data_IF_575994809164
#
_entry.id   IF_575994809164
#
_cell.length_a   1.000
_cell.length_b   1.000
_cell.length_c   1.000
_cell.angle_alpha   90.00
_cell.angle_beta   90.00
_cell.angle_gamma   90.00
#
_symmetry.space_group_name_H-M   'P 1'
#
loop_
_entity.id
_entity.type
_entity.pdbx_description
1 polymer ?
#
# COMPACT_ATOMS: atom_id res chain seq x y z
N UNK A 1 18.95 22.27 38.97
CA UNK A 1 18.69 22.31 37.58
C UNK A 1 19.19 21.07 36.75
N UNK A 2 19.41 19.81 37.46
CA UNK A 2 19.89 18.63 37.03
C UNK A 2 18.84 17.39 37.03
N UNK A 3 17.78 17.83 38.20
CA UNK A 3 16.72 17.02 38.19
C UNK A 3 15.44 17.74 37.32
N UNK A 4 15.28 18.87 36.93
CA UNK A 4 14.35 19.87 35.98
C UNK A 4 14.98 19.25 34.87
N UNK A 5 16.04 18.95 34.27
CA UNK A 5 16.72 18.46 32.80
C UNK A 5 16.51 17.08 32.92
N UNK A 6 16.35 16.65 34.16
CA UNK A 6 15.97 14.95 33.94
C UNK A 6 14.84 14.51 33.79
N UNK A 7 13.91 15.01 34.20
CA UNK A 7 12.43 15.27 34.56
C UNK A 7 12.03 15.32 32.88
N UNK A 8 12.71 16.50 32.03
CA UNK A 8 12.22 17.02 30.88
C UNK A 8 12.44 15.78 29.78
N UNK A 9 13.53 15.40 29.68
CA UNK A 9 14.30 14.03 29.11
C UNK A 9 12.93 13.25 29.34
N UNK A 10 12.86 12.80 30.44
CA UNK A 10 11.85 11.69 30.80
C UNK A 10 10.41 11.36 30.04
N UNK A 11 10.41 13.04 30.29
CA UNK A 11 8.74 13.42 29.84
C UNK A 11 9.03 13.16 28.24
N UNK A 12 10.56 13.43 27.67
CA UNK A 12 10.33 13.31 25.62
C UNK A 12 10.15 12.09 25.35
N UNK A 13 10.85 10.78 26.13
CA UNK A 13 10.97 9.79 25.94
C UNK A 13 9.51 8.68 26.18
N UNK A 14 8.20 9.56 27.11
CA UNK A 14 7.37 9.30 27.03
C UNK A 14 6.28 9.32 26.29
N UNK A 15 6.52 10.71 25.84
CA UNK A 15 5.58 11.23 24.36
C UNK A 15 5.44 10.64 23.28
N UNK A 16 7.24 9.58 22.95
CA UNK A 16 7.52 8.74 21.71
C UNK A 16 6.82 7.41 21.67
N UNK A 17 6.34 6.93 23.13
CA UNK A 17 5.99 5.68 23.35
C UNK A 17 3.97 5.93 23.24
N UNK A 18 3.60 6.84 23.74
CA UNK A 18 2.22 7.26 23.46
C UNK A 18 2.26 7.28 22.09
N UNK A 19 2.63 7.88 20.89
CA UNK A 19 3.08 8.12 19.60
C UNK A 19 2.71 6.47 18.95
N UNK A 20 2.36 5.47 19.59
CA UNK A 20 2.32 4.18 18.55
C UNK A 20 0.21 3.66 19.29
N UNK A 21 -0.10 4.30 17.86
CA UNK A 21 -1.62 3.73 17.70
C UNK A 21 -1.77 2.60 17.62
N UNK A 22 -2.10 1.37 18.45
CA UNK A 22 -2.37 0.05 18.27
C UNK A 22 -3.73 0.01 17.49
N UNK A 23 -3.25 0.01 15.79
CA UNK A 23 -4.89 -0.07 15.41
C UNK A 23 -5.14 -1.99 15.54
N UNK A 24 -6.20 -2.10 16.47
CA UNK A 24 -6.40 -3.32 16.83
C UNK A 24 -7.16 -3.80 15.58
N UNK A 25 -6.56 -4.67 14.79
CA UNK A 25 -6.90 -5.60 13.51
C UNK A 25 -7.73 -6.05 13.39
N UNK A 26 -7.74 -6.69 14.97
CA UNK A 26 -9.02 -8.20 15.36
C UNK A 26 -10.10 -8.02 14.83
N UNK A 27 -10.22 -5.83 15.48
CA UNK A 27 -11.75 -5.72 15.46
C UNK A 27 -12.49 -5.58 14.07
N UNK A 28 -11.46 -5.15 13.23
CA UNK A 28 -11.90 -4.75 11.73
C UNK A 28 -12.27 -5.78 11.03
N UNK A 29 -11.73 -7.23 11.79
CA UNK A 29 -12.04 -8.40 10.48
C UNK A 29 -13.70 -9.29 11.47
N UNK A 30 -14.22 -8.41 12.31
CA UNK A 30 -15.50 -9.63 13.18
C UNK A 30 -16.82 -8.82 12.23
N UNK A 31 -16.70 -7.49 11.15
CA UNK A 31 -17.96 -7.43 10.71
C UNK A 31 -18.19 -8.04 9.47
N UNK A 32 -17.31 -8.67 8.97
CA UNK A 32 -17.99 -9.04 7.26
C UNK A 32 -17.80 -10.54 7.60
N UNK A 33 -19.06 -11.46 7.85
CA UNK A 33 -19.12 -13.00 7.85
C UNK A 33 -20.17 -13.03 7.19
N UNK A 34 -20.88 -13.05 5.65
CA UNK A 34 -21.55 -14.01 5.44
C UNK A 34 -21.61 -14.55 3.89
N UNK A 35 -20.19 -14.19 3.20
CA UNK A 35 -20.22 -15.02 1.57
C UNK A 35 -19.00 -15.23 0.92
N UNK A 36 -18.23 -16.20 1.88
CA UNK A 36 -16.70 -17.10 2.19
C UNK A 36 -17.13 -18.37 2.24
N UNK A 37 -18.17 -19.16 1.87
CA UNK A 37 -18.22 -20.20 1.65
C UNK A 37 -16.56 -21.42 1.23
N UNK A 38 -16.33 -20.52 0.38
CA UNK A 38 -15.22 -21.04 -0.44
C UNK A 38 -13.95 -21.26 0.94
N UNK A 39 -14.10 -20.78 1.96
CA UNK A 39 -12.96 -21.09 3.00
C UNK A 39 -13.15 -22.27 4.01
N UNK A 40 -14.42 -22.74 4.36
CA UNK A 40 -14.92 -23.99 4.35
C UNK A 40 -14.39 -24.77 4.39
N UNK A 41 -13.23 -25.28 3.02
CA UNK A 41 -12.70 -26.45 2.61
C UNK A 41 -11.34 -26.54 3.58
N UNK A 42 -11.76 -27.87 4.26
CA UNK A 42 -10.52 -28.23 5.42
C UNK A 42 -9.54 -27.95 4.89
N UNK A 43 -8.75 -27.92 6.03
CA UNK A 43 -7.08 -27.48 5.96
C UNK A 43 -6.44 -28.35 6.10
N UNK A 44 -6.23 -29.43 4.68
CA UNK A 44 -5.40 -30.10 3.89
C UNK A 44 -4.91 -29.45 2.89
N UNK A 45 -3.26 -29.12 3.22
CA UNK A 45 -2.54 -28.78 2.28
C UNK A 45 -2.80 -28.23 0.92
N UNK A 46 -3.43 -26.51 0.93
CA UNK A 46 -3.42 -25.80 0.02
C UNK A 46 -1.73 -25.84 -0.15
N UNK A 47 -1.20 -26.50 -1.42
CA UNK A 47 0.26 -26.46 -2.18
C UNK A 47 -0.18 -25.01 -2.92
N UNK A 48 0.52 -24.23 -2.68
CA UNK A 48 0.68 -23.19 -3.26
C UNK A 48 1.01 -23.48 -4.86
N UNK A 49 0.24 -23.43 -5.60
CA UNK A 49 0.58 -23.66 -7.16
C UNK A 49 1.07 -22.80 -8.14
N UNK A 50 1.10 -21.33 -7.55
CA UNK A 50 1.35 -20.02 -7.98
C UNK A 50 -0.54 -19.36 -8.82
N UNK A 51 -0.05 -18.40 -9.38
CA UNK A 51 -1.07 -17.96 -10.56
C UNK A 51 -1.91 -18.91 -10.97
N UNK A 52 -3.15 -19.01 -10.94
CA UNK A 52 -3.77 -19.75 -12.24
C UNK A 52 -4.19 -18.94 -13.47
N UNK A 53 -4.24 -19.51 -14.53
CA UNK A 53 -5.17 -18.67 -15.51
C UNK A 53 -7.04 -18.51 -14.92
N UNK A 54 -7.28 -17.41 -15.55
CA UNK A 54 -8.51 -17.02 -15.14
C UNK A 54 -8.68 -17.06 -13.31
N UNK A 55 -7.46 -17.08 -12.59
CA UNK A 55 -7.75 -16.94 -11.05
C UNK A 55 -8.30 -15.47 -11.27
N UNK A 56 -8.67 -15.71 -9.56
CA UNK A 56 -8.93 -14.10 -9.17
C UNK A 56 -8.14 -13.70 -8.09
N UNK A 57 -7.73 -12.09 -8.23
CA UNK A 57 -6.24 -11.93 -7.19
C UNK A 57 -7.24 -10.96 -6.54
N UNK A 58 -7.37 -11.07 -5.11
CA UNK A 58 -7.92 -10.19 -4.13
C UNK A 58 -6.71 -9.31 -3.51
N UNK A 59 -6.79 -8.40 -3.65
CA UNK A 59 -5.84 -7.07 -3.36
C UNK A 59 -6.77 -6.04 -2.37
N UNK A 60 -5.63 -5.93 -1.16
CA UNK A 60 -6.22 -5.09 -0.05
C UNK A 60 -5.72 -3.68 -0.82
N UNK A 61 -7.46 -2.89 -0.71
CA UNK A 61 -7.23 -1.35 -0.69
C UNK A 61 -8.29 -0.57 0.24
N UNK A 62 -7.81 0.77 0.17
CA UNK A 62 -8.98 1.75 0.61
C UNK A 62 -9.83 2.23 -0.34
N UNK A 63 -11.09 2.82 0.31
CA UNK A 63 -12.23 3.14 -0.37
C UNK A 63 -11.46 3.94 -1.18
N UNK A 64 -12.01 3.95 -2.42
CA UNK A 64 -11.57 4.42 -3.85
C UNK A 64 -12.35 5.84 -3.95
N UNK A 65 -11.48 6.98 -3.95
CA UNK A 65 -11.87 8.34 -3.68
C UNK A 65 -12.57 9.10 -4.96
N UNK A 66 -11.57 8.18 -6.18
CA UNK A 66 -11.80 8.51 -7.67
C UNK A 66 -11.12 7.54 -8.34
N UNK A 67 -11.53 6.93 -9.44
CA UNK A 67 -11.06 6.19 -11.00
C UNK A 67 -9.82 7.02 -11.77
N UNK A 68 -10.13 8.24 -11.76
CA UNK A 68 -9.12 9.07 -12.41
C UNK A 68 -7.63 9.32 -11.62
N UNK A 69 -6.64 8.72 -12.14
CA UNK A 69 -5.11 9.13 -11.66
C UNK A 69 -4.98 9.99 -11.40
N UNK A 70 -5.29 11.33 -12.08
CA UNK A 70 -4.88 12.75 -12.28
C UNK A 70 -5.87 13.14 -10.85
N UNK A 71 -6.83 13.35 -10.07
CA UNK A 71 -7.63 13.94 -9.21
C UNK A 71 -7.75 12.96 -7.51
N UNK A 72 -6.74 11.94 -8.02
CA UNK A 72 -6.84 11.52 -6.34
C UNK A 72 -5.36 11.36 -6.05
N UNK A 73 -5.41 11.75 -4.81
CA UNK A 73 -4.16 11.53 -3.80
C UNK A 73 -3.91 9.76 -3.12
N UNK A 74 -4.72 9.33 -3.36
CA UNK A 74 -4.91 7.73 -2.47
C UNK A 74 -4.08 7.25 -3.33
N UNK A 75 -2.67 6.60 -2.47
CA UNK A 75 -1.69 5.93 -2.47
C UNK A 75 -1.89 4.05 -3.74
N UNK A 76 -3.05 4.20 -2.62
CA UNK A 76 -3.73 2.54 -2.98
C UNK A 76 -4.50 3.07 -4.32
N UNK A 77 -5.93 3.38 -4.68
CA UNK A 77 -6.08 4.08 -5.69
C UNK A 77 -5.08 4.08 -6.76
N UNK A 78 -3.76 5.14 -6.60
CA UNK A 78 -2.95 4.85 -7.79
C UNK A 78 -2.51 3.32 -8.00
N UNK A 79 -2.11 2.52 -7.15
CA UNK A 79 -1.38 1.63 -7.43
C UNK A 79 -2.47 0.78 -8.48
N UNK A 80 -3.58 0.29 -8.37
CA UNK A 80 -4.15 -0.61 -8.50
C UNK A 80 -5.20 0.23 -10.33
N UNK A 81 -4.41 1.82 -10.42
CA UNK A 81 -4.57 2.34 -11.48
C UNK A 81 -3.59 2.02 -12.80
N UNK A 82 -3.13 1.48 -12.42
CA UNK A 82 -1.69 0.90 -13.10
C UNK A 82 -1.93 -0.45 -13.66
N UNK A 83 -3.08 -1.13 -13.92
CA UNK A 83 -3.94 -1.97 -14.19
C UNK A 83 -4.59 -1.45 -15.44
N UNK A 84 -4.94 -0.05 -15.81
CA UNK A 84 -5.75 0.61 -16.58
C UNK A 84 -5.28 1.37 -17.58
N UNK A 85 -4.33 2.12 -17.12
CA UNK A 85 -3.44 3.51 -17.14
C UNK A 85 -1.74 3.29 -17.44
N UNK A 86 -1.30 3.28 -18.62
CA UNK A 86 0.12 3.37 -18.67
C UNK A 86 1.33 4.88 -18.68
N UNK A 87 1.84 5.13 -18.51
CA UNK A 87 2.51 6.30 -18.18
C UNK A 87 3.50 6.34 -19.71
N UNK A 88 4.18 7.44 -19.48
CA UNK A 88 5.22 7.50 -20.66
C UNK A 88 6.30 6.94 -20.31
N UNK A 89 6.85 7.08 -18.75
CA UNK A 89 8.17 6.15 -18.76
C UNK A 89 7.37 5.84 -17.16
N UNK A 90 8.10 4.64 -16.72
CA UNK A 90 8.08 4.47 -15.31
C UNK A 90 8.98 4.05 -14.71
N UNK A 91 9.16 4.04 -13.15
CA UNK A 91 10.68 3.38 -12.15
C UNK A 91 10.25 2.43 -12.42
N UNK A 92 11.56 2.00 -12.34
CA UNK A 92 12.70 1.11 -11.86
C UNK A 92 12.38 0.44 -10.10
N UNK A 93 13.03 -1.04 -9.93
CA UNK A 93 13.00 -0.97 -8.69
C UNK A 93 14.45 -0.70 -8.14
N UNK A 94 15.33 0.05 -8.71
CA UNK A 94 16.45 1.18 -8.63
C UNK A 94 16.15 3.15 -8.58
N UNK A 95 14.83 2.90 -8.84
CA UNK A 95 14.16 4.26 -8.98
C UNK A 95 14.38 5.14 -10.02
N UNK A 96 15.27 4.32 -11.11
CA UNK A 96 15.71 4.91 -12.61
C UNK A 96 14.29 5.15 -13.15
N UNK A 97 14.07 6.22 -13.95
CA UNK A 97 12.90 6.08 -14.97
C UNK A 97 13.61 5.05 -16.54
N UNK A 98 12.35 4.36 -16.37
CA UNK A 98 12.66 3.49 -18.02
C UNK A 98 11.45 3.79 -18.63
N UNK A 99 11.63 3.27 -20.16
CA UNK A 99 10.74 3.71 -20.92
C UNK A 99 9.38 2.25 -20.88
N UNK A 100 8.17 3.24 -20.96
CA UNK A 100 6.74 2.55 -21.12
C UNK A 100 6.16 2.70 -22.54
N UNK A 101 5.01 3.43 -22.25
CA UNK A 101 4.85 4.04 -23.75
C UNK A 101 5.74 5.12 -24.48
N UNK A 102 6.81 5.41 -23.99
CA UNK A 102 7.50 6.38 -24.49
C UNK A 102 8.60 5.85 -24.85
N UNK A 103 8.79 5.15 -26.05
CA UNK A 103 10.26 4.22 -26.37
C UNK A 103 11.76 4.97 -25.99
N UNK A 104 11.81 6.62 -26.30
CA UNK A 104 12.66 7.48 -25.77
C UNK A 104 12.32 8.79 -25.64
N UNK A 105 13.02 9.59 -25.17
CA UNK A 105 13.10 11.06 -24.74
C UNK A 105 14.42 11.46 -24.59
N UNK A 106 14.37 12.75 -25.47
CA UNK A 106 15.42 13.81 -25.04
C UNK A 106 15.32 15.14 -24.25
N UNK A 107 15.80 15.60 -23.89
CA UNK A 107 16.02 16.92 -22.69
C UNK A 107 16.76 18.24 -23.65
N UNK A 108 15.96 18.97 -24.09
CA UNK A 108 16.78 20.42 -24.09
C UNK A 108 17.81 20.90 -23.36
N UNK A 109 18.78 21.53 -23.88
CA UNK A 109 19.60 22.33 -23.11
C UNK A 109 19.55 22.98 -21.97
N UNK A 110 18.04 23.82 -21.76
CA UNK A 110 17.70 24.46 -20.73
C UNK A 110 16.66 23.93 -20.21
N UNK A 111 16.23 22.69 -20.14
CA UNK A 111 15.12 21.87 -19.87
C UNK A 111 13.99 22.19 -19.77
#
# INVERSE_FOLDING_TARGET
MKKRVFLLTVLMIISTVFSACNIDLSSLLEEENKDYDFLNGGMDDVLDTGPVKNGVLNLFSTEPDTLNPILTANAYVKEYSCFVFESLVRLDGNQKAVPLLAESWEGSDDG
#
